data_IF_464629475184
#
_entry.id   IF_464629475184
#
_cell.length_a   1.000
_cell.length_b   1.000
_cell.length_c   1.000
_cell.angle_alpha   90.00
_cell.angle_beta   90.00
_cell.angle_gamma   90.00
#
_symmetry.space_group_name_H-M   'P 1'
#
loop_
_entity.id
_entity.type
_entity.pdbx_description
1 polymer ?
#
# COMPACT_ATOMS: atom_id res chain seq x y z
N UNK A 1 -30.89 -11.85 -76.08
CA UNK A 1 -32.06 -11.64 -75.37
C UNK A 1 -32.14 -11.03 -74.21
N UNK A 2 -33.20 -10.13 -73.92
CA UNK A 2 -33.73 -9.58 -72.91
C UNK A 2 -32.48 -8.94 -71.99
N UNK A 3 -32.46 -7.56 -71.57
CA UNK A 3 -32.98 -6.04 -70.84
C UNK A 3 -32.40 -6.25 -69.82
N UNK A 4 -31.13 -5.59 -69.23
CA UNK A 4 -31.28 -4.00 -69.18
C UNK A 4 -32.81 -3.11 -68.92
N UNK A 5 -32.08 -2.66 -66.95
CA UNK A 5 -32.82 -1.20 -67.05
C UNK A 5 -32.67 -0.66 -65.35
N UNK A 6 -31.44 -0.24 -65.09
CA UNK A 6 -31.48 0.71 -64.46
C UNK A 6 -32.20 1.11 -63.35
N UNK A 7 -31.49 1.80 -62.19
CA UNK A 7 -30.68 3.19 -61.78
C UNK A 7 -31.88 4.54 -61.76
N UNK A 8 -31.52 5.34 -61.03
CA UNK A 8 -32.47 6.76 -60.29
C UNK A 8 -33.33 5.73 -59.28
N UNK A 9 -33.86 6.77 -58.30
CA UNK A 9 -33.22 8.21 -57.57
C UNK A 9 -33.33 8.53 -56.51
N UNK A 10 -32.83 9.22 -55.64
CA UNK A 10 -32.95 9.68 -54.09
C UNK A 10 -34.01 10.95 -54.25
N UNK A 11 -34.51 10.84 -53.18
CA UNK A 11 -35.66 12.09 -51.97
C UNK A 11 -36.82 12.13 -52.67
N UNK A 12 -37.61 11.68 -51.31
CA UNK A 12 -38.53 12.01 -50.68
C UNK A 12 -39.00 11.49 -49.68
N UNK A 13 -38.59 12.78 -48.50
CA UNK A 13 -39.09 12.78 -46.97
C UNK A 13 -40.31 12.54 -47.04
N UNK A 14 -40.90 12.02 -45.86
CA UNK A 14 -41.80 12.46 -45.22
C UNK A 14 -43.32 10.88 -45.00
N UNK A 15 -43.39 10.97 -43.38
CA UNK A 15 -44.78 10.35 -43.00
C UNK A 15 -44.65 8.54 -43.27
N UNK A 16 -43.92 8.09 -41.68
CA UNK A 16 -43.86 7.02 -41.78
C UNK A 16 -43.64 6.90 -40.03
N UNK A 17 -43.67 8.12 -38.83
CA UNK A 17 -43.46 8.03 -37.46
C UNK A 17 -44.83 7.72 -37.06
N UNK A 18 -45.01 6.31 -36.82
CA UNK A 18 -46.25 6.10 -35.87
C UNK A 18 -45.50 4.46 -35.67
N UNK A 19 -45.01 4.50 -34.29
CA UNK A 19 -44.98 3.11 -33.16
C UNK A 19 -44.88 2.29 -33.75
N UNK A 20 -43.92 1.44 -33.39
CA UNK A 20 -43.40 0.29 -32.57
C UNK A 20 -42.96 1.06 -31.24
N UNK A 21 -43.03 1.27 -30.19
CA UNK A 21 -42.89 1.60 -28.96
C UNK A 21 -42.49 0.17 -28.66
N UNK A 22 -40.93 0.49 -28.18
CA UNK A 22 -40.77 -1.02 -27.24
C UNK A 22 -39.07 -1.16 -27.23
N UNK A 23 -38.30 -0.49 -25.94
CA UNK A 23 -37.28 -0.75 -25.98
C UNK A 23 -36.03 -0.75 -26.53
N UNK A 24 -35.27 0.28 -26.41
CA UNK A 24 -34.22 0.12 -26.82
C UNK A 24 -33.19 0.29 -25.58
N UNK A 25 -33.25 -0.46 -24.07
CA UNK A 25 -32.90 -0.32 -23.20
C UNK A 25 -31.90 -1.61 -23.01
N UNK A 26 -31.55 -2.47 -24.14
CA UNK A 26 -30.84 -3.15 -23.58
C UNK A 26 -29.19 -2.44 -23.86
N UNK A 27 -29.06 -1.91 -21.88
CA UNK A 27 -27.61 -1.15 -21.92
C UNK A 27 -26.71 -2.14 -21.97
N UNK A 28 -25.97 -2.84 -23.22
CA UNK A 28 -25.12 -3.79 -23.16
C UNK A 28 -24.25 -3.69 -21.88
N UNK A 29 -24.49 -4.78 -21.10
CA UNK A 29 -23.94 -4.47 -19.64
C UNK A 29 -22.13 -4.34 -20.09
N UNK A 30 -21.73 -3.26 -19.73
CA UNK A 30 -20.32 -3.08 -20.22
C UNK A 30 -19.26 -3.69 -19.37
N UNK A 31 -18.12 -3.88 -19.89
CA UNK A 31 -17.28 -5.05 -18.92
C UNK A 31 -16.76 -4.12 -18.33
N UNK A 32 -16.65 -4.42 -16.60
CA UNK A 32 -16.07 -3.72 -15.15
C UNK A 32 -14.11 -4.01 -15.40
N UNK A 33 -13.46 -2.99 -15.44
CA UNK A 33 -12.04 -2.89 -15.37
C UNK A 33 -11.86 -3.00 -13.64
N UNK A 34 -11.36 -4.53 -13.47
CA UNK A 34 -10.74 -4.76 -12.13
C UNK A 34 -9.81 -4.14 -11.59
N UNK A 35 -8.84 -3.20 -11.75
CA UNK A 35 -7.54 -3.20 -12.02
C UNK A 35 -7.57 -2.07 -10.65
N UNK A 36 -8.27 -2.04 -9.99
CA UNK A 36 -8.69 -1.31 -8.39
C UNK A 36 -9.71 -1.62 -7.64
N UNK A 37 -9.85 -3.24 -8.26
CA UNK A 37 -10.75 -3.80 -7.40
C UNK A 37 -10.07 -4.56 -6.25
N UNK A 38 -10.63 -4.66 -4.87
CA UNK A 38 -9.93 -5.83 -3.80
C UNK A 38 -11.38 -6.61 -3.24
N UNK A 39 -10.74 -8.21 -3.75
CA UNK A 39 -11.64 -9.25 -3.12
C UNK A 39 -11.43 -9.14 -0.90
N UNK A 40 -12.24 -8.74 -0.62
CA UNK A 40 -12.78 -9.08 0.77
C UNK A 40 -13.77 -10.28 1.00
N UNK A 41 -13.24 -11.01 2.32
CA UNK A 41 -13.92 -12.14 2.27
C UNK A 41 -13.29 -13.07 3.63
N UNK A 42 -13.82 -13.45 4.07
CA UNK A 42 -13.37 -14.39 5.37
C UNK A 42 -11.72 -15.07 5.19
N UNK A 43 -11.69 -15.29 4.11
CA UNK A 43 -9.86 -15.61 4.27
C UNK A 43 -9.26 -14.68 4.34
N UNK A 44 -8.96 -13.26 4.85
CA UNK A 44 -8.63 -12.50 4.98
C UNK A 44 -8.68 -11.83 6.71
N UNK A 45 -10.22 -12.47 6.85
CA UNK A 45 -10.86 -11.62 7.75
C UNK A 45 -12.08 -12.65 8.03
N UNK A 46 -12.25 -13.28 9.63
CA UNK A 46 -14.01 -13.98 9.67
C UNK A 46 -14.25 -13.15 9.89
N UNK A 47 -14.38 -11.91 10.43
CA UNK A 47 -14.83 -10.84 11.18
C UNK A 47 -15.48 -9.99 10.00
N UNK A 48 -14.69 -10.02 8.91
CA UNK A 48 -15.22 -8.77 7.60
C UNK A 48 -14.79 -7.63 8.09
N UNK A 49 -13.88 -7.05 8.87
CA UNK A 49 -13.36 -5.54 9.19
C UNK A 49 -12.08 -5.59 8.50
N UNK A 50 -11.22 -4.22 8.57
CA UNK A 50 -10.41 -3.58 7.97
C UNK A 50 -9.26 -4.59 8.23
N UNK A 51 -8.54 -5.06 6.72
CA UNK A 51 -7.27 -4.84 7.26
C UNK A 51 -6.26 -4.79 6.05
N UNK A 52 -5.22 -4.92 6.66
CA UNK A 52 -3.76 -4.18 5.75
C UNK A 52 -3.42 -5.06 4.60
N UNK A 53 -4.41 -6.25 4.83
CA UNK A 53 -4.21 -8.03 3.48
C UNK A 53 -5.00 -8.04 2.63
N UNK A 54 -5.31 -6.27 1.87
CA UNK A 54 -5.63 -6.42 0.73
C UNK A 54 -5.24 -7.38 -0.92
N UNK A 55 -6.27 -8.56 -1.01
CA UNK A 55 -5.84 -9.33 -2.06
C UNK A 55 -6.66 -8.16 -3.21
N UNK A 56 -5.73 -7.55 -4.20
CA UNK A 56 -5.80 -7.17 -5.37
C UNK A 56 -5.83 -7.04 -6.30
N UNK A 57 -6.72 -7.47 -7.78
CA UNK A 57 -6.76 -7.78 -8.95
C UNK A 57 -5.49 -7.21 -9.92
N UNK A 58 -5.27 -8.20 -10.79
CA UNK A 58 -4.21 -7.73 -11.91
C UNK A 58 -4.70 -8.05 -12.95
N UNK A 59 -4.80 -7.44 -14.08
CA UNK A 59 -4.89 -7.66 -15.33
C UNK A 59 -3.97 -8.81 -15.82
N UNK A 60 -4.84 -9.76 -16.51
CA UNK A 60 -4.04 -10.86 -17.08
C UNK A 60 -3.48 -10.48 -18.59
N UNK A 61 -2.02 -10.13 -18.58
CA UNK A 61 -1.30 -9.64 -19.80
C UNK A 61 -1.69 -10.63 -21.36
N UNK A 62 -2.21 -9.68 -22.07
CA UNK A 62 -3.11 -9.96 -23.78
C UNK A 62 -4.44 -10.41 -23.50
N UNK A 63 -5.37 -9.93 -22.24
CA UNK A 63 -6.67 -10.24 -22.32
C UNK A 63 -6.97 -8.92 -22.13
N UNK A 64 -8.41 -8.80 -22.62
CA UNK A 64 -9.31 -7.44 -22.78
C UNK A 64 -9.61 -7.14 -21.46
N UNK A 65 -10.55 -8.57 -21.06
CA UNK A 65 -11.39 -8.75 -19.76
C UNK A 65 -11.26 -9.77 -18.57
N UNK A 66 -9.85 -9.76 -18.50
CA UNK A 66 -9.57 -11.04 -17.66
C UNK A 66 -8.69 -10.34 -16.50
N UNK A 67 -8.72 -10.56 -15.18
CA UNK A 67 -8.15 -10.54 -14.23
C UNK A 67 -8.11 -11.57 -13.34
N UNK A 68 -7.12 -11.17 -12.83
CA UNK A 68 -6.28 -12.37 -11.41
C UNK A 68 -6.05 -11.68 -10.40
N UNK A 69 -6.19 -13.12 -9.33
CA UNK A 69 -5.66 -12.45 -7.52
C UNK A 69 -5.12 -13.99 -6.82
N UNK A 70 -4.84 -13.72 -6.27
CA UNK A 70 -4.17 -14.83 -5.45
C UNK A 70 -4.67 -15.04 -4.37
N UNK A 71 -5.05 -15.90 -3.54
CA UNK A 71 -5.61 -15.87 -2.24
C UNK A 71 -5.11 -17.38 -1.38
N UNK A 72 -4.79 -17.11 -0.09
CA UNK A 72 -4.25 -18.38 0.76
C UNK A 72 -5.87 -19.00 1.52
N UNK A 73 -6.69 -19.92 1.49
CA UNK A 73 -7.84 -20.52 1.54
C UNK A 73 -7.59 -20.84 2.84
N UNK A 74 -8.32 -20.16 4.00
CA UNK A 74 -8.09 -20.57 5.76
C UNK A 74 -9.27 -21.56 5.88
N UNK A 75 -10.31 -21.61 5.17
CA UNK A 75 -10.99 -23.26 5.64
C UNK A 75 -11.49 -23.88 4.39
N UNK A 76 -12.03 -24.62 4.66
CA UNK A 76 -12.69 -25.21 3.22
C UNK A 76 -13.54 -24.47 2.54
N UNK A 77 -14.38 -23.90 3.30
CA UNK A 77 -15.60 -23.11 2.50
C UNK A 77 -14.77 -20.70 2.85
N UNK A 78 -15.20 -20.55 1.51
CA UNK A 78 -14.73 -19.08 2.17
C UNK A 78 -15.97 -18.45 1.65
N UNK A 79 -16.25 -17.44 1.93
CA UNK A 79 -16.81 -15.79 0.98
C UNK A 79 -16.64 -15.19 1.27
N UNK A 80 -16.74 -14.31 0.19
CA UNK A 80 -16.48 -13.13 -0.33
C UNK A 80 -17.15 -12.07 -1.56
N UNK A 81 -16.50 -11.02 -1.33
CA UNK A 81 -17.47 -10.00 -2.32
C UNK A 81 -16.00 -9.04 -2.94
N UNK A 82 -16.42 -8.47 -4.54
CA UNK A 82 -15.55 -7.60 -4.72
C UNK A 82 -15.54 -6.02 -4.21
N UNK A 83 -14.70 -5.59 -3.89
CA UNK A 83 -15.04 -4.13 -3.49
C UNK A 83 -14.07 -3.17 -4.39
N UNK A 84 -15.19 -2.17 -5.01
CA UNK A 84 -14.25 -0.98 -5.83
C UNK A 84 -13.22 0.25 -5.27
N UNK A 85 -13.20 0.28 -3.74
CA UNK A 85 -12.41 0.95 -3.20
C UNK A 85 -12.25 -0.04 -1.83
N UNK A 86 -11.07 -0.14 -1.56
CA UNK A 86 -10.15 -0.58 -0.07
C UNK A 86 -11.38 0.06 0.64
N UNK A 87 -11.68 -1.19 1.73
CA UNK A 87 -12.66 -0.74 3.11
C UNK A 87 -13.67 -0.21 2.82
N UNK A 88 -14.61 0.24 1.44
CA UNK A 88 -15.76 0.29 1.37
C UNK A 88 -16.68 -0.54 0.75
N UNK A 89 -17.61 -0.44 1.49
CA UNK A 89 -18.61 -1.89 1.14
C UNK A 89 -20.17 -1.01 -0.08
N UNK A 90 -19.27 0.23 -0.42
CA UNK A 90 -20.24 0.98 -1.54
C UNK A 90 -19.63 0.61 -3.10
N UNK A 91 -20.70 -0.05 -3.59
CA UNK A 91 -20.78 -0.50 -5.29
C UNK A 91 -20.12 -1.58 -5.07
N UNK A 92 -20.18 -2.44 -4.12
CA UNK A 92 -19.68 -3.74 -3.73
C UNK A 92 -20.56 -4.44 -5.01
N UNK A 93 -19.60 -5.94 -5.69
CA UNK A 93 -19.94 -6.84 -6.41
C UNK A 93 -20.18 -7.89 -5.46
N UNK A 94 -21.57 -8.42 -5.13
CA UNK A 94 -21.40 -9.67 -4.57
C UNK A 94 -21.74 -11.00 -5.20
N UNK A 95 -22.26 -12.02 -4.77
CA UNK A 95 -22.17 -13.31 -5.26
C UNK A 95 -23.27 -13.42 -6.47
N UNK A 96 -24.44 -12.38 -5.84
CA UNK A 96 -25.49 -12.67 -7.29
C UNK A 96 -25.29 -11.99 -8.17
N UNK A 97 -24.21 -11.48 -8.57
CA UNK A 97 -23.72 -10.44 -10.02
C UNK A 97 -22.21 -11.79 -10.72
N UNK A 98 -22.14 -12.88 -9.80
CA UNK A 98 -21.03 -13.67 -10.15
C UNK A 98 -21.53 -15.39 -10.30
N UNK A 99 -20.67 -16.26 -11.28
CA UNK A 99 -20.79 -17.81 -11.33
C UNK A 99 -19.83 -18.30 -11.45
N UNK A 100 -19.35 -19.69 -11.06
CA UNK A 100 -18.54 -20.41 -11.16
C UNK A 100 -18.30 -20.69 -12.55
N UNK A 101 -16.81 -20.90 -12.95
CA UNK A 101 -16.77 -20.69 -14.94
C UNK A 101 -15.74 -22.11 -14.64
N UNK A 102 -14.28 -21.87 -14.48
CA UNK A 102 -13.70 -23.49 -14.45
C UNK A 102 -12.88 -22.97 -13.06
N UNK A 103 -13.86 -24.22 -12.34
CA UNK A 103 -13.12 -24.88 -10.94
C UNK A 103 -13.01 -26.14 -10.86
N UNK A 104 -11.70 -26.40 -9.98
CA UNK A 104 -11.37 -27.65 -9.59
C UNK A 104 -12.28 -28.74 -9.49
N UNK A 105 -12.42 -29.82 -9.46
CA UNK A 105 -13.70 -30.89 -9.74
C UNK A 105 -14.34 -31.36 -8.20
N UNK A 106 -13.51 -31.01 -7.09
CA UNK A 106 -13.59 -31.02 -5.73
C UNK A 106 -14.54 -29.18 -5.40
N UNK A 107 -14.09 -28.61 -6.33
CA UNK A 107 -14.42 -26.86 -5.63
C UNK A 107 -15.85 -26.91 -6.26
N UNK A 108 -16.80 -25.98 -5.77
CA UNK A 108 -18.36 -25.56 -6.20
C UNK A 108 -18.31 -23.95 -5.43
N UNK A 109 -18.90 -23.22 -6.50
CA UNK A 109 -19.37 -21.62 -5.69
C UNK A 109 -21.30 -21.92 -6.37
N UNK A 110 -20.94 -21.16 -5.02
CA UNK A 110 -22.55 -20.43 -4.79
C UNK A 110 -22.74 -19.23 -4.44
N UNK A 111 -23.95 -18.26 -4.85
CA UNK A 111 -24.49 -17.44 -4.12
C UNK A 111 -25.20 -17.61 -2.92
N UNK A 112 -24.43 -17.19 -1.74
CA UNK A 112 -25.10 -17.29 -0.22
C UNK A 112 -26.00 -15.90 0.26
N UNK A 113 -27.34 -16.21 0.90
CA UNK A 113 -27.52 -14.64 1.42
C UNK A 113 -26.59 -14.64 2.89
N UNK A 114 -25.79 -13.35 2.62
CA UNK A 114 -25.23 -13.02 3.98
C UNK A 114 -26.13 -12.63 5.57
N UNK A 115 -27.52 -12.77 5.59
CA UNK A 115 -28.19 -12.04 6.53
C UNK A 115 -28.15 -10.47 6.22
N UNK A 116 -27.67 -9.69 5.58
CA UNK A 116 -27.53 -8.39 5.82
C UNK A 116 -28.21 -7.37 4.44
N UNK A 117 -28.67 -8.47 3.40
CA UNK A 117 -29.63 -7.54 2.62
C UNK A 117 -28.62 -7.81 1.15
N UNK A 118 -27.83 -8.53 1.79
CA UNK A 118 -26.96 -8.97 0.39
C UNK A 118 -26.35 -10.47 0.16
N UNK A 119 -25.84 -10.55 -1.05
CA UNK A 119 -25.34 -12.43 -1.28
C UNK A 119 -23.88 -12.10 -1.53
N UNK A 120 -23.36 -13.31 -0.86
CA UNK A 120 -21.60 -13.35 -1.16
C UNK A 120 -21.66 -14.63 -2.08
N UNK A 121 -20.22 -14.55 -2.85
CA UNK A 121 -19.89 -15.36 -3.50
C UNK A 121 -19.37 -15.92 -2.76
N UNK A 122 -19.50 -17.51 -2.89
CA UNK A 122 -19.37 -18.50 -1.83
C UNK A 122 -18.39 -20.19 -2.63
N UNK A 123 -17.03 -20.03 -2.14
CA UNK A 123 -16.60 -21.66 -2.43
C UNK A 123 -16.53 -22.10 -1.73
N UNK A 124 -16.79 -23.45 -1.85
CA UNK A 124 -16.83 -24.75 -1.30
C UNK A 124 -15.49 -25.57 -1.65
N UNK A 125 -15.33 -26.70 -1.09
CA UNK A 125 -14.33 -27.77 -1.39
C UNK A 125 -12.83 -27.17 -1.43
N UNK A 126 -12.78 -26.21 -0.54
CA UNK A 126 -11.03 -26.02 -0.95
C UNK A 126 -10.04 -26.44 0.16
N UNK A 127 -8.93 -26.28 -0.10
CA UNK A 127 -7.67 -27.42 0.90
C UNK A 127 -7.66 -26.14 2.03
N UNK A 128 -7.57 -26.13 3.40
CA UNK A 128 -7.33 -25.39 3.42
C UNK A 128 -5.48 -25.32 3.81
N UNK A 129 -4.86 -23.98 4.05
CA UNK A 129 -3.94 -23.89 4.01
C UNK A 129 -3.57 -23.72 2.39
N UNK A 130 -3.94 -24.18 1.29
CA UNK A 130 -3.40 -24.02 -0.01
C UNK A 130 -3.76 -22.37 -0.90
N UNK A 131 -2.69 -22.20 -1.30
CA UNK A 131 -2.84 -21.13 -2.39
C UNK A 131 -3.69 -21.55 -3.87
N UNK A 132 -4.71 -20.50 -3.60
CA UNK A 132 -5.23 -20.51 -4.93
C UNK A 132 -5.31 -19.16 -5.76
N UNK A 133 -5.20 -19.21 -7.05
CA UNK A 133 -5.21 -18.31 -7.98
C UNK A 133 -7.03 -18.33 -8.82
N UNK A 134 -7.43 -16.95 -7.89
CA UNK A 134 -8.72 -17.06 -8.74
C UNK A 134 -8.84 -16.30 -9.87
N UNK A 135 -9.03 -16.25 -10.97
CA UNK A 135 -9.44 -15.54 -12.14
C UNK A 135 -10.64 -15.12 -12.68
N UNK A 136 -10.91 -13.82 -12.91
CA UNK A 136 -12.21 -13.12 -12.64
C UNK A 136 -12.40 -12.51 -14.80
N UNK A 137 -13.32 -13.15 -15.32
CA UNK A 137 -13.98 -12.78 -16.63
C UNK A 137 -15.13 -11.50 -16.71
N UNK A 138 -14.91 -10.43 -17.06
CA UNK A 138 -15.68 -9.44 -17.02
C UNK A 138 -16.92 -9.32 -18.09
N UNK A 139 -16.55 -9.70 -19.38
CA UNK A 139 -16.62 -9.52 -20.84
C UNK A 139 -18.33 -9.22 -20.95
N UNK A 140 -19.53 -10.76 -20.04
CA UNK A 140 -20.93 -10.85 -20.58
C UNK A 140 -21.77 -10.45 -19.17
N UNK A 141 -21.31 -9.23 -18.52
CA UNK A 141 -22.37 -8.23 -16.82
C UNK A 141 -22.28 -9.47 -16.43
N UNK A 142 -22.07 -10.82 -16.19
CA UNK A 142 -21.82 -11.41 -15.10
C UNK A 142 -20.47 -11.81 -14.81
N UNK A 143 -19.75 -11.84 -13.80
CA UNK A 143 -18.31 -12.18 -12.88
C UNK A 143 -18.02 -13.23 -13.02
N UNK A 144 -17.00 -14.10 -13.93
CA UNK A 144 -16.95 -15.36 -14.35
C UNK A 144 -16.12 -15.90 -13.19
N UNK A 145 -15.94 -16.87 -12.35
CA UNK A 145 -14.98 -17.03 -11.44
C UNK A 145 -14.44 -18.28 -12.08
N UNK A 146 -13.16 -18.54 -12.00
CA UNK A 146 -12.59 -19.53 -12.63
C UNK A 146 -11.34 -19.77 -11.03
N UNK A 147 -11.26 -20.79 -10.81
CA UNK A 147 -10.08 -21.03 -9.53
C UNK A 147 -9.02 -22.01 -10.44
N UNK A 148 -7.90 -22.27 -9.85
CA UNK A 148 -6.54 -22.78 -9.79
C UNK A 148 -5.92 -23.00 -8.84
N UNK A 149 -5.49 -24.50 -8.15
CA UNK A 149 -4.41 -24.59 -6.98
C UNK A 149 -3.18 -23.87 -7.71
N UNK A 150 -3.11 -22.70 -6.70
CA UNK A 150 -1.33 -22.11 -7.17
C UNK A 150 -0.60 -23.09 -6.15
N UNK A 151 0.58 -23.10 -6.56
CA UNK A 151 2.15 -23.06 -5.40
C UNK A 151 2.95 -22.12 -5.24
N UNK A 152 3.19 -22.15 -4.08
CA UNK A 152 4.22 -20.84 -3.89
C UNK A 152 4.87 -20.65 -4.77
N UNK A 153 5.06 -19.38 -5.02
CA UNK A 153 5.94 -18.42 -6.36
C UNK A 153 7.48 -19.80 -5.63
N UNK A 154 8.45 -19.61 -5.88
CA UNK A 154 10.01 -20.34 -6.08
C UNK A 154 10.61 -18.41 -5.73
N UNK A 155 10.25 -18.55 -4.60
CA UNK A 155 11.65 -17.29 -4.31
C UNK A 155 13.03 -16.54 -5.28
N UNK A 156 13.40 -15.79 -5.50
CA UNK A 156 14.52 -15.62 -6.02
C UNK A 156 15.20 -14.78 -5.22
N UNK A 157 15.97 -15.44 -3.60
CA UNK A 157 16.30 -14.85 -2.72
C UNK A 157 17.87 -14.28 -3.22
N UNK A 158 18.04 -12.98 -2.41
CA UNK A 158 19.95 -12.67 -2.69
C UNK A 158 19.78 -12.75 -0.98
N UNK A 159 19.32 -13.09 0.07
CA UNK A 159 19.78 -13.40 1.57
C UNK A 159 20.96 -13.44 1.27
N UNK A 160 21.91 -12.62 2.33
CA UNK A 160 23.60 -12.83 2.35
C UNK A 160 24.60 -12.22 1.38
N UNK A 161 24.04 -11.48 0.72
CA UNK A 161 24.43 -9.90 0.08
C UNK A 161 24.30 -8.93 0.31
N UNK A 162 25.31 -7.91 0.05
CA UNK A 162 25.62 -6.94 0.08
C UNK A 162 25.74 -5.82 -0.35
N UNK A 163 24.61 -4.21 -0.25
CA UNK A 163 25.30 -3.22 -0.95
C UNK A 163 26.21 -3.07 -0.44
N UNK A 164 27.58 -2.81 -1.76
CA UNK A 164 28.65 -2.40 -1.82
C UNK A 164 28.66 -0.96 -1.79
N UNK A 165 30.14 -0.44 -1.71
CA UNK A 165 29.81 1.11 -1.38
C UNK A 165 29.55 1.58 0.23
N UNK A 166 29.79 3.11 -0.03
CA UNK A 166 29.15 4.06 1.16
C UNK A 166 30.79 4.54 2.23
N UNK A 167 31.74 4.49 1.35
CA UNK A 167 33.19 4.82 1.78
C UNK A 167 33.43 3.74 2.70
N UNK A 168 33.04 2.12 2.62
CA UNK A 168 34.05 1.07 3.27
C UNK A 168 34.77 0.61 2.23
N UNK A 169 35.39 1.12 1.61
CA UNK A 169 36.34 0.50 0.50
C UNK A 169 36.22 -0.72 0.12
N UNK A 170 34.68 -0.56 -0.45
CA UNK A 170 33.95 -1.71 -1.15
C UNK A 170 34.06 -3.40 -0.46
N UNK A 171 33.91 -2.90 1.09
CA UNK A 171 33.68 -4.07 1.94
C UNK A 171 32.76 -4.38 2.26
N UNK A 172 32.42 -5.70 2.86
CA UNK A 172 30.74 -6.19 3.18
C UNK A 172 30.63 -5.29 4.74
N UNK A 173 29.46 -4.87 4.81
CA UNK A 173 29.28 -4.46 5.85
C UNK A 173 27.88 -5.10 6.63
N UNK A 174 27.52 -5.55 7.81
CA UNK A 174 26.37 -6.22 8.52
C UNK A 174 25.18 -5.20 8.08
N UNK A 175 25.48 -4.03 8.46
CA UNK A 175 24.70 -2.84 8.42
C UNK A 175 23.59 -2.82 6.91
N UNK A 176 24.64 -3.08 6.02
CA UNK A 176 24.02 -2.98 4.04
C UNK A 176 23.97 -4.38 3.95
N UNK A 177 23.81 -5.50 4.34
CA UNK A 177 23.21 -7.19 4.17
C UNK A 177 21.32 -7.25 3.67
N UNK A 178 21.42 -7.57 2.81
CA UNK A 178 20.64 -8.19 2.39
C UNK A 178 19.79 -9.18 3.06
N UNK A 179 18.63 -9.08 4.15
CA UNK A 179 18.03 -9.67 5.02
C UNK A 179 16.76 -9.70 5.13
N UNK A 180 15.88 -10.99 5.21
CA UNK A 180 14.59 -10.01 5.53
C UNK A 180 13.99 -9.56 4.34
N UNK A 181 13.82 -10.38 3.20
CA UNK A 181 13.09 -9.65 2.22
C UNK A 181 11.50 -9.93 2.61
N UNK A 182 10.83 -8.42 1.38
CA UNK A 182 9.02 -8.80 1.59
C UNK A 182 8.99 -9.53 0.41
N UNK A 183 8.02 -10.65 0.51
CA UNK A 183 8.04 -11.86 -0.70
C UNK A 183 6.71 -11.17 -0.69
N UNK A 184 6.19 -11.24 -2.14
CA UNK A 184 5.08 -11.03 -2.60
C UNK A 184 4.62 -12.35 -2.81
N UNK A 185 3.48 -13.23 -2.79
CA UNK A 185 2.80 -14.66 -2.82
C UNK A 185 2.16 -14.85 -3.85
N UNK A 186 1.97 -13.43 -4.72
CA UNK A 186 1.25 -13.49 -5.60
C UNK A 186 2.18 -13.54 -6.87
N UNK A 187 3.34 -12.63 -7.26
CA UNK A 187 3.71 -12.25 -8.60
C UNK A 187 5.47 -13.45 -7.93
N UNK A 188 5.71 -14.10 -6.70
CA UNK A 188 6.88 -14.41 -6.02
C UNK A 188 7.88 -13.38 -6.07
N UNK A 189 7.81 -11.87 -6.75
CA UNK A 189 9.00 -10.68 -6.45
C UNK A 189 8.73 -11.03 -5.05
N UNK A 190 10.69 -10.08 -4.49
CA UNK A 190 11.41 -10.82 -3.35
C UNK A 190 12.00 -8.89 -3.45
N UNK A 191 11.56 -8.62 -2.27
CA UNK A 191 11.60 -7.12 -1.84
C UNK A 191 12.91 -6.90 -0.99
N UNK A 192 13.99 -6.05 -1.03
CA UNK A 192 14.86 -6.23 0.20
C UNK A 192 15.03 -4.46 0.32
N UNK A 193 14.62 -3.76 1.15
CA UNK A 193 15.33 -2.38 1.58
C UNK A 193 15.99 -2.27 2.49
N UNK A 194 17.15 -1.50 2.12
CA UNK A 194 18.70 -1.43 2.95
C UNK A 194 19.17 0.45 3.25
N UNK A 195 18.91 0.49 4.59
CA UNK A 195 18.79 2.39 4.50
C UNK A 195 21.10 2.88 4.72
N UNK A 196 21.38 3.98 4.20
CA UNK A 196 21.99 4.74 4.39
C UNK A 196 22.07 5.85 4.53
N UNK A 197 23.19 6.50 4.49
CA UNK A 197 23.16 8.17 4.80
C UNK A 197 24.49 8.68 3.60
N UNK A 198 23.85 9.55 3.04
CA UNK A 198 24.38 10.01 1.68
C UNK A 198 26.07 10.42 2.71
N UNK A 199 27.14 10.34 2.17
CA UNK A 199 28.67 10.97 2.01
C UNK A 199 29.37 11.94 1.22
N UNK A 200 28.13 11.39 0.45
CA UNK A 200 28.84 12.42 -1.11
C UNK A 200 27.42 12.71 -1.57
N UNK A 201 27.57 13.48 -2.63
CA UNK A 201 26.57 13.69 -3.85
C UNK A 201 26.27 12.47 -4.66
N UNK A 202 27.36 11.78 -4.99
CA UNK A 202 27.30 10.76 -5.87
C UNK A 202 27.97 9.68 -5.23
N UNK A 203 27.16 8.18 -5.68
CA UNK A 203 28.09 7.19 -5.08
C UNK A 203 28.11 5.64 -5.96
N UNK A 204 29.21 5.28 -6.08
CA UNK A 204 29.14 4.31 -7.11
C UNK A 204 28.47 3.17 -5.96
N UNK A 205 27.68 1.92 -6.66
CA UNK A 205 26.82 0.64 -5.72
C UNK A 205 27.23 -0.46 -6.48
N UNK A 206 27.38 -1.43 -5.61
CA UNK A 206 27.25 -2.85 -6.61
C UNK A 206 26.39 -3.84 -4.98
N UNK A 207 26.15 -5.03 -5.67
CA UNK A 207 25.65 -6.19 -5.04
C UNK A 207 26.42 -7.06 -4.96
N UNK A 208 27.00 -7.82 -4.03
CA UNK A 208 27.97 -8.91 -3.91
C UNK A 208 27.79 -9.65 -2.94
N UNK A 209 28.41 -11.38 -2.63
CA UNK A 209 28.78 -11.67 -1.50
C UNK A 209 29.59 -11.28 -0.74
N UNK A 210 30.53 -11.87 0.56
CA UNK A 210 31.53 -11.35 1.14
C UNK A 210 32.50 -11.56 0.55
N UNK A 211 32.57 -12.67 0.01
CA UNK A 211 33.72 -12.54 -1.18
C UNK A 211 33.16 -12.44 -2.86
N UNK A 212 33.75 -11.39 -3.25
CA UNK A 212 33.39 -11.17 -4.95
C UNK A 212 33.08 -12.53 -5.66
N UNK A 213 34.37 -13.51 -5.70
CA UNK A 213 34.11 -14.56 -6.79
C UNK A 213 32.68 -15.64 -6.46
N UNK A 214 32.22 -15.51 -5.05
CA UNK A 214 31.15 -16.01 -4.69
C UNK A 214 29.54 -15.80 -5.29
N UNK A 215 29.97 -14.19 -5.62
CA UNK A 215 28.82 -13.54 -6.71
C UNK A 215 28.26 -12.55 -6.58
N UNK A 216 28.31 -11.76 -7.92
CA UNK A 216 28.34 -10.35 -7.82
C UNK A 216 27.20 -9.47 -8.60
N UNK A 217 26.14 -9.16 -8.43
CA UNK A 217 25.44 -8.41 -9.79
C UNK A 217 25.50 -6.97 -9.89
N UNK A 218 25.69 -6.85 -11.21
CA UNK A 218 26.06 -4.81 -11.27
C UNK A 218 25.48 -4.53 -12.86
N UNK A 219 25.64 -3.68 -12.92
CA UNK A 219 25.21 -3.21 -14.46
C UNK A 219 25.74 -3.52 -15.42
N UNK A 220 25.25 -4.02 -16.78
CA UNK A 220 26.28 -4.24 -17.84
C UNK A 220 26.24 -2.71 -18.73
N UNK A 221 25.16 -1.89 -19.10
CA UNK A 221 25.08 -0.45 -19.31
C UNK A 221 24.74 0.29 -18.82
N UNK A 222 24.06 0.71 -17.41
CA UNK A 222 24.00 1.39 -17.06
C UNK A 222 25.28 2.13 -15.91
N UNK A 223 25.79 3.43 -16.41
CA UNK A 223 27.12 4.29 -15.63
C UNK A 223 26.48 4.91 -14.58
N UNK A 224 25.46 5.42 -14.74
CA UNK A 224 24.44 6.38 -13.41
C UNK A 224 23.12 6.40 -13.61
N UNK A 225 22.81 6.34 -12.41
CA UNK A 225 20.96 6.77 -12.14
C UNK A 225 20.84 7.96 -10.68
N UNK A 226 19.73 8.51 -11.07
CA UNK A 226 19.06 9.45 -10.24
C UNK A 226 18.83 8.56 -9.29
N UNK A 227 18.38 9.41 -7.91
CA UNK A 227 17.30 9.05 -6.87
C UNK A 227 16.09 9.36 -7.63
N UNK A 228 15.11 8.24 -6.77
CA UNK A 228 13.64 8.45 -7.74
C UNK A 228 13.68 7.58 -9.35
N UNK A 229 14.85 7.59 -10.06
CA UNK A 229 14.52 7.41 -10.81
C UNK A 229 13.89 5.32 -11.11
N UNK A 230 13.20 5.85 -12.58
CA UNK A 230 13.05 3.97 -12.65
C UNK A 230 13.77 2.99 -12.04
N UNK A 231 13.85 2.06 -11.97
CA UNK A 231 14.89 0.71 -11.27
C UNK A 231 15.31 0.56 -12.22
N UNK A 232 17.38 0.34 -12.24
CA UNK A 232 18.06 -0.24 -13.42
C UNK A 232 18.27 -1.79 -13.10
N UNK A 233 18.30 -2.40 -14.24
CA UNK A 233 18.50 -4.04 -14.33
C UNK A 233 19.99 -3.66 -13.72
N UNK A 234 20.51 -5.02 -13.12
CA UNK A 234 21.74 -5.81 -12.46
C UNK A 234 21.59 -6.99 -13.13
N UNK A 235 23.17 -7.58 -13.55
CA UNK A 235 23.21 -8.98 -14.17
C UNK A 235 24.80 -9.30 -13.51
N UNK A 236 24.57 -10.81 -13.26
CA UNK A 236 25.34 -11.64 -12.61
C UNK A 236 26.81 -11.61 -13.64
N UNK A 237 28.02 -11.37 -12.52
CA UNK A 237 29.31 -11.61 -13.18
C UNK A 237 29.74 -10.63 -13.93
N UNK A 238 29.12 -9.30 -14.18
CA UNK A 238 29.52 -7.84 -14.94
C UNK A 238 30.52 -7.32 -13.75
N UNK A 239 31.04 -6.31 -14.53
CA UNK A 239 32.00 -5.37 -13.70
C UNK A 239 31.66 -4.10 -13.68
N UNK A 240 30.45 -3.63 -13.67
CA UNK A 240 30.05 -1.59 -13.87
C UNK A 240 29.40 -1.73 -12.94
N UNK A 241 30.11 -0.30 -11.80
CA UNK A 241 29.45 0.24 -10.64
C UNK A 241 28.78 1.17 -10.82
N UNK A 242 27.34 1.18 -11.22
CA UNK A 242 26.50 2.23 -11.49
C UNK A 242 26.70 3.19 -10.16
N UNK A 243 26.59 4.43 -10.82
CA UNK A 243 26.57 5.70 -9.72
C UNK A 243 25.66 6.21 -9.62
N UNK A 244 25.39 6.41 -8.67
CA UNK A 244 23.95 7.10 -8.10
C UNK A 244 24.21 8.45 -7.70
N UNK A 245 23.22 9.41 -8.18
CA UNK A 245 23.25 10.81 -8.71
C UNK A 245 22.09 11.59 -7.72
N UNK A 246 22.38 13.01 -7.91
CA UNK A 246 21.13 13.49 -6.80
C UNK A 246 21.28 13.29 -5.37
N UNK A 247 22.15 12.70 -5.06
CA UNK A 247 22.38 12.77 -3.45
C UNK A 247 22.89 13.89 -2.72
N UNK A 248 21.75 13.98 -1.57
CA UNK A 248 22.23 15.58 -0.66
C UNK A 248 23.08 14.89 0.35
N UNK A 249 24.25 15.34 0.87
CA UNK A 249 25.10 14.36 2.18
C UNK A 249 24.10 15.09 3.13
N UNK A 250 24.73 14.23 4.32
CA UNK A 250 23.53 13.66 5.31
C UNK A 250 22.05 13.78 5.66
N UNK A 251 21.85 13.18 4.21
CA UNK A 251 20.14 12.57 4.09
C UNK A 251 20.32 11.38 3.89
N UNK A 252 19.34 11.06 4.29
CA UNK A 252 18.96 9.15 3.93
C UNK A 252 18.33 9.04 3.16
N UNK A 253 18.50 7.30 2.92
CA UNK A 253 17.90 6.81 1.75
C UNK A 253 18.13 5.12 1.39
N UNK A 254 16.54 5.00 0.99
CA UNK A 254 17.05 3.68 0.87
C UNK A 254 17.56 2.84 -0.62
N UNK A 255 18.06 1.63 -0.26
CA UNK A 255 18.44 1.08 -1.75
C UNK A 255 17.57 0.18 -1.21
N UNK A 256 16.71 0.23 -2.54
CA UNK A 256 15.72 -1.01 -3.10
C UNK A 256 16.04 -1.96 -4.35
N UNK A 257 16.33 -3.29 -3.40
CA UNK A 257 16.48 -4.37 -4.55
C UNK A 257 15.52 -5.16 -4.65
N UNK A 258 15.31 -5.79 -5.96
CA UNK A 258 14.29 -6.34 -6.25
C UNK A 258 14.28 -7.46 -6.97
N UNK A 259 13.69 -8.52 -6.73
CA UNK A 259 14.22 -9.55 -8.03
C UNK A 259 12.36 -10.14 -8.61
N UNK A 260 12.31 -11.08 -9.09
CA UNK A 260 11.71 -11.63 -9.77
C UNK A 260 11.78 -13.20 -10.22
N UNK A 261 10.92 -14.00 -10.43
CA UNK A 261 10.85 -15.50 -10.17
C UNK A 261 11.86 -15.88 -11.21
N UNK A 262 11.79 -15.45 -12.69
CA UNK A 262 13.29 -15.69 -13.87
C UNK A 262 14.40 -15.02 -13.09
N UNK A 263 14.47 -14.67 -12.27
CA UNK A 263 15.84 -14.14 -11.46
C UNK A 263 16.43 -12.95 -11.78
N UNK A 264 15.59 -12.28 -12.75
CA UNK A 264 16.00 -10.53 -12.51
C UNK A 264 16.12 -9.91 -11.75
N UNK A 265 17.12 -8.93 -11.46
CA UNK A 265 17.57 -8.42 -10.43
C UNK A 265 17.44 -6.58 -11.04
N UNK A 266 16.81 -5.96 -9.68
CA UNK A 266 16.48 -4.64 -10.30
C UNK A 266 16.87 -3.90 -8.99
N UNK A 267 17.88 -2.44 -9.27
CA UNK A 267 18.18 -1.83 -8.29
C UNK A 267 17.65 -0.42 -8.05
N UNK A 268 17.22 0.41 -7.25
CA UNK A 268 16.73 1.39 -7.29
C UNK A 268 17.02 2.45 -6.05
N UNK A 269 17.26 3.70 -6.00
CA UNK A 269 17.47 4.42 -4.51
C UNK A 269 16.16 5.88 -4.52
N UNK A 270 15.75 5.24 -3.49
CA UNK A 270 14.83 6.71 -2.98
C UNK A 270 15.22 7.56 -1.73
N UNK A 271 14.73 8.80 -1.65
CA UNK A 271 15.09 9.75 -0.58
C UNK A 271 13.98 9.48 0.58
N UNK A 272 14.73 8.69 1.83
CA UNK A 272 13.76 8.91 2.87
C UNK A 272 13.77 10.39 3.35
N UNK A 273 12.45 10.57 3.22
CA UNK A 273 11.88 11.85 3.59
C UNK A 273 11.57 11.66 4.81
N UNK A 274 11.66 12.89 5.57
CA UNK A 274 10.99 12.96 7.28
C UNK A 274 10.84 14.50 7.55
N UNK A 275 10.47 14.99 8.94
CA UNK A 275 10.33 15.96 9.34
C UNK A 275 11.27 15.61 10.43
N UNK A 276 11.20 16.76 11.52
CA UNK A 276 12.27 16.72 13.33
C UNK A 276 11.05 17.42 13.40
N UNK A 277 10.30 16.91 14.60
CA UNK A 277 9.68 17.43 16.25
C UNK A 277 10.55 17.96 16.91
N UNK A 278 10.38 18.94 17.52
CA UNK A 278 10.94 19.54 18.84
C UNK A 278 9.96 20.02 19.57
N UNK A 279 8.98 20.42 19.76
CA UNK A 279 7.99 20.12 20.72
C UNK A 279 6.36 20.05 20.42
N UNK A 280 5.68 20.53 21.11
CA UNK A 280 4.23 20.25 20.79
C UNK A 280 3.57 21.39 21.94
N UNK A 281 2.54 21.78 21.49
CA UNK A 281 1.84 23.10 21.74
C UNK A 281 0.11 22.75 21.20
N UNK A 282 -0.42 22.99 22.76
CA UNK A 282 -1.74 22.83 22.83
C UNK A 282 -2.28 24.39 22.88
N UNK A 283 -3.37 25.14 22.17
CA UNK A 283 -3.89 25.98 21.75
C UNK A 283 -5.63 26.12 22.27
N UNK A 284 -6.01 27.47 22.15
CA UNK A 284 -7.61 27.70 22.93
C UNK A 284 -7.90 26.63 23.59
N UNK A 285 -7.01 26.08 24.78
CA UNK A 285 -7.50 25.08 26.07
C UNK A 285 -8.09 25.76 27.59
N UNK A 286 -9.21 26.65 27.35
CA UNK A 286 -9.71 27.27 28.36
C UNK A 286 -10.34 26.17 29.11
N UNK A 287 -10.81 25.56 28.69
CA UNK A 287 -11.46 24.44 28.95
C UNK A 287 -10.81 23.58 30.45
N UNK A 288 -8.79 23.60 30.13
CA UNK A 288 -8.01 22.60 30.92
C UNK A 288 -7.45 23.90 31.41
N UNK A 289 -7.39 24.94 31.67
CA UNK A 289 -6.49 25.98 32.35
C UNK A 289 -6.34 25.69 33.86
N UNK A 290 -4.88 25.74 33.93
CA UNK A 290 -4.31 25.23 35.22
C UNK A 290 -4.31 23.65 35.46
N UNK A 291 -4.58 22.74 34.78
CA UNK A 291 -4.26 21.49 34.60
C UNK A 291 -3.21 21.25 33.91
N UNK A 292 -2.68 20.12 33.88
CA UNK A 292 -1.63 19.22 33.18
C UNK A 292 -2.09 18.65 32.32
N UNK A 293 -1.91 19.19 30.89
CA UNK A 293 -1.13 18.47 29.61
C UNK A 293 -0.17 17.25 29.86
N UNK A 294 -0.63 16.11 29.22
CA UNK A 294 0.34 15.56 28.99
C UNK A 294 0.57 14.68 27.52
N UNK A 295 1.75 14.82 26.87
CA UNK A 295 1.80 14.88 25.32
C UNK A 295 2.04 12.86 25.55
N UNK A 296 1.52 12.05 25.00
CA UNK A 296 1.71 10.54 24.79
C UNK A 296 1.63 10.13 23.45
N UNK A 297 3.25 9.39 22.87
CA UNK A 297 3.53 8.92 22.04
C UNK A 297 4.22 7.99 22.08
N UNK A 298 5.10 6.72 21.62
CA UNK A 298 5.80 5.69 21.52
C UNK A 298 7.40 6.46 20.94
N UNK A 299 6.72 6.88 19.82
CA UNK A 299 8.05 8.21 19.46
C UNK A 299 8.79 9.36 20.30
N UNK A 300 7.84 9.72 21.08
CA UNK A 300 8.29 11.09 21.90
C UNK A 300 9.52 10.62 23.04
N UNK A 301 10.75 11.30 23.30
CA UNK A 301 12.04 10.79 23.74
C UNK A 301 10.98 10.68 25.56
N UNK A 302 11.65 9.73 25.85
CA UNK A 302 11.35 9.55 27.34
C UNK A 302 10.06 9.35 27.67
N UNK A 303 9.21 8.79 27.05
CA UNK A 303 7.89 8.89 27.75
C UNK A 303 7.36 7.73 28.07
N UNK A 304 6.24 7.96 29.20
CA UNK A 304 5.81 7.18 30.04
C UNK A 304 4.73 6.87 29.57
N UNK A 305 3.83 5.50 29.33
CA UNK A 305 2.24 6.09 28.80
C UNK A 305 1.27 6.06 30.58
N UNK A 306 1.93 7.16 31.04
CA UNK A 306 1.19 7.13 32.58
C UNK A 306 1.49 8.51 33.04
N UNK A 307 1.22 8.99 34.22
CA UNK A 307 1.38 10.35 34.76
C UNK A 307 2.84 10.46 35.19
N UNK A 308 3.58 9.80 34.82
CA UNK A 308 5.67 9.99 35.10
C UNK A 308 5.93 10.50 33.89
N UNK A 309 5.57 10.41 32.78
CA UNK A 309 6.03 10.93 31.98
C UNK A 309 6.14 12.67 31.97
N UNK A 310 7.76 12.99 31.60
CA UNK A 310 8.54 13.89 31.44
C UNK A 310 7.57 15.01 30.56
N UNK A 311 7.03 14.52 29.31
CA UNK A 311 6.37 15.21 28.59
C UNK A 311 5.08 16.15 28.61
N UNK A 312 5.25 16.70 29.41
CA UNK A 312 3.50 17.46 30.16
C UNK A 312 3.78 19.13 30.04
N UNK A 313 2.99 19.43 30.08
CA UNK A 313 2.69 21.39 30.28
C UNK A 313 1.66 21.80 30.78
N UNK A 314 1.94 22.64 32.10
CA UNK A 314 0.44 22.68 32.28
C UNK A 314 -0.16 24.23 31.56
N UNK A 315 -1.22 24.32 31.50
CA UNK A 315 -2.32 25.42 30.91
C UNK A 315 -2.28 26.50 31.60
N UNK A 316 -1.88 27.57 31.08
CA UNK A 316 -1.82 29.15 31.11
C UNK A 316 -1.69 30.21 29.95
N UNK A 317 -2.93 30.03 30.00
CA UNK A 317 -3.68 31.64 29.09
C UNK A 317 -3.95 30.74 27.94
N UNK A 318 -4.83 29.32 28.05
CA UNK A 318 -5.13 28.50 27.17
C UNK A 318 -4.26 28.08 26.16
N UNK A 319 -3.39 28.16 26.32
CA UNK A 319 -2.23 27.44 25.92
C UNK A 319 -1.49 26.28 26.95
N UNK A 320 -0.94 25.64 26.26
CA UNK A 320 0.07 24.05 27.09
C UNK A 320 1.29 23.79 25.63
N UNK A 321 2.76 24.54 26.61
CA UNK A 321 3.63 24.42 25.60
C UNK A 321 4.77 23.24 26.00
N UNK A 322 5.10 22.36 25.30
CA UNK A 322 6.29 21.61 25.88
C UNK A 322 7.79 21.29 24.83
N UNK A 323 8.84 21.83 24.78
CA UNK A 323 9.67 21.37 24.24
C UNK A 323 10.54 19.95 23.84
N UNK A 324 10.58 19.56 23.73
CA UNK A 324 11.65 18.40 23.93
C UNK A 324 12.91 18.21 22.57
N UNK A 325 13.73 16.90 23.15
CA UNK A 325 14.36 17.12 22.14
C UNK A 325 14.42 16.31 20.81
N UNK A 326 14.89 17.34 19.80
CA UNK A 326 14.65 16.66 18.39
C UNK A 326 14.27 15.55 17.87
N UNK A 327 13.31 14.77 17.68
CA UNK A 327 13.17 13.45 17.57
C UNK A 327 12.23 13.58 15.67
N UNK A 328 13.15 12.70 15.08
CA UNK A 328 13.45 12.41 13.32
C UNK A 328 12.35 11.89 12.94
N UNK A 329 11.04 11.86 12.32
CA UNK A 329 9.83 11.00 12.24
C UNK A 329 9.78 11.15 10.32
N UNK A 330 9.89 9.98 10.41
CA UNK A 330 9.73 8.60 8.72
C UNK A 330 8.28 8.27 8.40
N UNK A 331 7.46 8.15 9.46
CA UNK A 331 6.32 7.65 9.13
C UNK A 331 5.23 8.82 8.51
N UNK A 332 4.23 8.18 8.07
CA UNK A 332 3.44 8.95 6.52
C UNK A 332 2.17 10.01 7.75
N UNK A 333 1.76 9.25 9.28
CA UNK A 333 0.60 9.77 9.66
C UNK A 333 1.58 9.81 11.21
N UNK A 334 1.66 10.80 12.24
CA UNK A 334 2.35 11.44 12.89
C UNK A 334 0.91 11.22 14.09
N UNK A 335 0.72 9.76 14.79
CA UNK A 335 -0.31 10.41 16.15
C UNK A 335 0.53 11.22 17.19
N UNK A 336 0.07 11.58 18.33
CA UNK A 336 -0.29 12.14 19.46
C UNK A 336 -1.62 12.14 20.12
N UNK A 337 -1.08 11.79 21.67
CA UNK A 337 -2.35 11.29 22.37
C UNK A 337 -2.17 12.12 23.11
N UNK A 338 -3.33 12.77 23.81
CA UNK A 338 -3.45 13.83 24.66
C UNK A 338 -4.18 13.11 26.42
N UNK A 339 -4.00 13.50 27.44
CA UNK A 339 -4.65 13.92 28.24
C UNK A 339 -4.78 14.71 29.06
N UNK A 340 -5.49 14.73 30.37
CA UNK A 340 -5.31 15.80 31.14
C UNK A 340 -6.20 15.38 32.30
N UNK A 341 -5.42 14.66 33.49
CA UNK A 341 -6.14 13.63 34.50
C UNK A 341 -6.31 14.79 35.39
N UNK A 342 -7.53 14.25 36.14
CA UNK A 342 -8.00 15.50 37.05
C UNK A 342 -8.21 14.38 38.35
N UNK A 343 -8.05 15.47 39.68
CA UNK A 343 -7.81 15.08 40.83
C UNK A 343 -8.70 14.14 41.11
N UNK A 344 -8.25 12.45 41.43
CA UNK A 344 -9.32 11.88 41.86
C UNK A 344 -9.70 11.02 40.88
N UNK A 345 -9.29 11.20 40.12
CA UNK A 345 -10.23 10.10 38.90
C UNK A 345 -8.69 9.16 38.00
N UNK A 346 -8.95 8.73 37.04
CA UNK A 346 -7.45 7.65 36.65
C UNK A 346 -7.33 8.46 35.59
N UNK A 347 -6.00 8.41 35.23
CA UNK A 347 -4.83 8.49 34.36
C UNK A 347 -5.49 9.01 32.94
N UNK A 348 -6.40 8.30 32.50
CA UNK A 348 -6.77 7.99 31.36
C UNK A 348 -8.28 8.75 30.96
N UNK A 349 -8.76 9.24 32.41
CA UNK A 349 -10.54 9.32 32.42
C UNK A 349 -10.76 10.71 31.61
N UNK A 350 -10.02 11.82 31.12
CA UNK A 350 -10.09 12.96 30.51
C UNK A 350 -9.05 12.86 29.34
N UNK A 351 -9.21 12.63 28.24
CA UNK A 351 -8.60 12.59 26.96
C UNK A 351 -8.76 14.10 25.95
N UNK A 352 -7.70 15.30 25.97
CA UNK A 352 -7.92 15.96 25.21
C UNK A 352 -8.04 15.43 23.47
N UNK A 353 -9.09 16.42 23.36
CA UNK A 353 -9.39 16.06 21.79
C UNK A 353 -9.85 14.56 21.38
N UNK A 354 -10.68 14.05 22.66
CA UNK A 354 -11.48 12.58 22.59
C UNK A 354 -10.34 11.50 22.13
N UNK A 355 -9.22 11.42 21.70
CA UNK A 355 -8.30 10.54 21.40
C UNK A 355 -7.21 10.75 20.77
N UNK A 356 -6.13 10.03 20.31
CA UNK A 356 -5.39 10.00 19.33
C UNK A 356 -5.55 10.91 17.80
N UNK A 357 -4.77 11.83 18.08
CA UNK A 357 -4.84 12.71 16.43
C UNK A 357 -4.00 12.36 15.76
N UNK A 358 -4.23 12.68 14.37
CA UNK A 358 -2.55 12.51 13.89
C UNK A 358 -2.80 13.44 12.64
N UNK A 359 -1.60 14.09 12.21
CA UNK A 359 -1.46 15.00 11.53
C UNK A 359 -0.61 14.42 9.93
N UNK A 360 -0.61 14.58 8.61
CA UNK A 360 0.25 13.95 7.81
C UNK A 360 1.76 14.85 7.96
N UNK A 361 2.49 13.50 7.73
CA UNK A 361 4.03 14.17 7.96
C UNK A 361 4.18 14.61 6.42
N UNK A 362 4.67 16.24 6.33
CA UNK A 362 4.85 16.90 5.42
C UNK A 362 5.98 16.79 4.81
N UNK A 363 7.11 15.38 4.97
CA UNK A 363 8.56 14.96 4.12
C UNK A 363 9.22 15.80 3.97
N UNK A 364 9.19 17.25 4.38
CA UNK A 364 10.06 18.19 3.46
C UNK A 364 11.62 18.50 4.21
N UNK A 365 11.82 18.00 5.26
CA UNK A 365 12.97 18.06 5.83
C UNK A 365 13.25 19.26 6.76
N UNK A 366 11.94 19.85 6.84
CA UNK A 366 11.85 20.82 8.04
C UNK A 366 12.09 20.65 9.58
N UNK A 367 12.19 21.49 10.27
CA UNK A 367 11.84 21.52 12.01
C UNK A 367 10.54 21.71 12.21
N UNK A 368 9.35 21.11 13.01
CA UNK A 368 8.23 21.96 13.19
C UNK A 368 7.79 21.16 14.84
N UNK A 369 6.69 21.90 15.40
CA UNK A 369 6.38 22.10 16.67
C UNK A 369 4.68 21.35 16.11
N UNK A 370 4.79 20.13 17.02
CA UNK A 370 2.92 19.62 16.86
C UNK A 370 1.68 20.86 17.62
N UNK A 371 1.15 20.88 17.25
CA UNK A 371 0.27 22.17 17.71
C UNK A 371 -1.13 21.21 17.40
N UNK A 372 -1.90 20.88 18.38
CA UNK A 372 -3.46 20.88 18.77
C UNK A 372 -4.27 21.94 18.60
N UNK A 373 -5.59 22.32 17.91
CA UNK A 373 -6.21 23.08 18.28
C UNK A 373 -7.21 22.96 19.04
N UNK A 374 -7.43 22.80 20.64
CA UNK A 374 -9.01 22.45 21.18
C UNK A 374 -10.05 22.72 20.21
N UNK A 375 -10.40 24.31 19.86
CA UNK A 375 -11.61 24.14 18.86
C UNK A 375 -11.99 24.12 17.54
N UNK A 376 -10.95 23.32 16.82
CA UNK A 376 -10.86 22.62 15.59
C UNK A 376 -11.14 20.93 15.98
N UNK A 377 -10.68 21.00 17.32
CA UNK A 377 -10.01 19.83 17.00
C UNK A 377 -9.56 18.69 16.28
N UNK A 378 -8.76 19.65 16.05
CA UNK A 378 -7.32 19.18 15.12
C UNK A 378 -6.03 19.13 15.48
N UNK A 379 -5.04 18.62 14.21
CA UNK A 379 -3.60 18.34 15.07
C UNK A 379 -3.24 18.49 13.85
N UNK A 380 -2.06 19.71 13.79
CA UNK A 380 -1.31 20.53 12.72
C UNK A 380 0.35 20.15 12.81
N UNK A 381 0.65 20.79 12.10
CA UNK A 381 2.35 20.99 11.62
C UNK A 381 2.70 22.85 11.93
N UNK A 382 3.42 22.67 12.72
CA UNK A 382 3.47 24.42 13.07
C UNK A 382 4.99 24.37 12.82
N UNK A 383 6.00 25.09 11.88
CA UNK A 383 7.44 25.45 11.47
C UNK A 383 7.95 25.83 12.89
N UNK A 384 8.82 25.06 13.32
CA UNK A 384 9.74 25.90 14.13
C UNK A 384 10.73 26.56 13.65
N UNK A 385 10.57 28.25 14.42
CA UNK A 385 11.66 29.35 13.49
C UNK A 385 12.94 29.03 13.61
#
# INVERSE_FOLDING_TARGET
MKKIVSFFAASALALGLIGCSGDLHDDALAPVDMTGYFIAGSMQNPQWKETDNSISFTKVDGSEYTYEATFTADADTINFAFLPTKDTWAGQIGGDKMKGNELPSNVTFEDTDNGNGGRNGTIKGLTAQSLYKMTVETSTGTFKISLKEAKEPKYFELDGYFIRSFGYNWNAEGAYLLWNPVKDPVTGDVTYKVQFTATAETQELALARPKWEDGRYECATATSFAVGADPITLEKGKEKHPKVTGLIVNRPYNVVVKTTTDGTVTMSVEQIKYIDVVGFKVINADAYEGKTIYFLEGWVPENEWNDKSPNKAVVTSGIAEKTIASTRLTVDSIPLQMTAPVAGGGFWDVKVGGGTKNVENAKDFKVYILQYDCEKDELSLVKSN
#
